data_IF_441081543879
#
_entry.id   IF_441081543879
#
_cell.length_a   1.000
_cell.length_b   1.000
_cell.length_c   1.000
_cell.angle_alpha   90.00
_cell.angle_beta   90.00
_cell.angle_gamma   90.00
#
_symmetry.space_group_name_H-M   'P 1'
#
loop_
_entity.id
_entity.type
_entity.pdbx_description
1 polymer ?
#
# COMPACT_ATOMS: atom_id res chain seq x y z
N UNK A 1 -14.40 -7.20 35.85
CA UNK A 1 -13.06 -6.16 36.49
C UNK A 1 -12.44 -5.61 34.70
N UNK A 2 -12.69 -4.43 35.02
CA UNK A 2 -11.85 -3.72 33.50
C UNK A 2 -10.32 -3.55 33.83
N UNK A 3 -9.81 -4.05 33.11
CA UNK A 3 -8.47 -4.01 33.21
C UNK A 3 -8.29 -3.07 32.84
N UNK A 4 -7.00 -2.39 33.56
CA UNK A 4 -5.93 -1.24 33.40
C UNK A 4 -5.48 -0.98 32.09
N UNK A 5 -6.05 -1.73 30.86
CA UNK A 5 -5.13 -0.89 29.75
C UNK A 5 -5.23 0.59 29.38
N UNK A 6 -4.63 1.29 29.09
CA UNK A 6 -3.87 2.67 29.11
C UNK A 6 -5.50 2.74 27.94
N UNK A 7 -6.70 3.91 28.53
CA UNK A 7 -7.97 4.29 27.49
C UNK A 7 -7.59 4.84 26.08
N UNK A 8 -7.83 3.77 25.13
CA UNK A 8 -7.77 3.87 23.70
C UNK A 8 -8.92 4.83 23.61
N UNK A 9 -8.45 5.48 22.96
CA UNK A 9 -10.09 6.35 22.53
C UNK A 9 -10.68 5.87 21.45
N UNK A 10 -11.82 5.21 21.65
CA UNK A 10 -12.78 4.50 20.76
C UNK A 10 -13.11 5.43 19.36
N UNK A 11 -13.83 6.72 20.26
CA UNK A 11 -14.58 7.30 19.52
C UNK A 11 -14.36 8.66 20.10
N UNK A 12 -14.06 9.73 19.16
CA UNK A 12 -14.13 11.33 19.57
C UNK A 12 -15.38 12.00 19.09
N UNK A 13 -15.59 13.18 19.67
CA UNK A 13 -17.09 14.15 18.76
C UNK A 13 -16.35 15.27 19.37
N UNK A 14 -15.47 16.37 18.18
CA UNK A 14 -15.08 17.50 18.52
C UNK A 14 -16.05 18.16 18.62
N UNK A 15 -16.53 19.20 19.04
CA UNK A 15 -16.66 20.75 19.18
C UNK A 15 -16.75 21.34 17.72
N UNK A 16 -15.62 20.94 16.93
CA UNK A 16 -15.99 21.44 15.54
C UNK A 16 -16.53 20.18 14.83
N UNK A 17 -17.11 19.12 15.17
CA UNK A 17 -18.20 18.36 14.42
C UNK A 17 -17.56 17.69 13.56
N UNK A 18 -16.32 17.28 13.69
CA UNK A 18 -15.15 15.86 13.69
C UNK A 18 -15.64 14.56 14.30
N UNK A 19 -15.34 13.58 13.77
CA UNK A 19 -15.92 12.17 14.68
C UNK A 19 -14.17 11.64 14.15
N UNK A 20 -13.88 11.12 14.75
CA UNK A 20 -12.56 9.87 15.14
C UNK A 20 -12.95 9.13 15.87
N UNK A 21 -12.80 7.94 15.09
CA UNK A 21 -12.68 6.46 15.29
C UNK A 21 -11.18 6.03 15.54
N UNK A 22 -11.20 5.60 16.68
CA UNK A 22 -9.59 5.03 17.19
C UNK A 22 -8.38 6.08 16.93
N UNK A 23 -8.90 7.34 16.86
CA UNK A 23 -8.28 8.77 17.36
C UNK A 23 -8.64 10.05 17.86
N UNK A 24 -8.21 10.66 19.21
CA UNK A 24 -8.27 11.75 19.52
C UNK A 24 -8.04 12.98 18.93
N UNK A 25 -7.39 12.72 17.51
CA UNK A 25 -7.26 14.19 16.93
C UNK A 25 -7.72 14.04 15.54
N UNK A 26 -9.15 13.72 15.44
CA UNK A 26 -9.59 13.68 13.91
C UNK A 26 -9.23 14.94 12.80
N UNK A 27 -8.58 14.85 11.94
CA UNK A 27 -8.16 15.74 10.89
C UNK A 27 -9.35 15.76 10.02
N UNK A 28 -10.35 14.88 9.41
CA UNK A 28 -11.44 15.18 8.39
C UNK A 28 -13.12 14.63 9.70
N UNK A 29 -13.74 15.23 8.99
CA UNK A 29 -15.01 15.06 9.38
C UNK A 29 -15.59 13.60 9.92
N UNK A 30 -15.18 12.56 9.37
CA UNK A 30 -14.59 11.53 9.54
C UNK A 30 -13.42 11.23 9.32
N UNK A 31 -12.38 10.91 10.87
CA UNK A 31 -11.66 10.08 10.64
C UNK A 31 -11.45 9.05 11.19
N UNK A 32 -11.44 7.40 10.62
CA UNK A 32 -10.91 6.21 11.04
C UNK A 32 -9.44 6.25 10.75
N UNK A 33 -8.83 6.16 12.05
CA UNK A 33 -7.69 5.85 12.51
C UNK A 33 -7.71 3.88 12.09
N UNK A 34 -6.60 3.74 11.41
CA UNK A 34 -6.14 2.06 10.82
C UNK A 34 -7.41 2.01 9.61
N UNK A 35 -8.00 3.11 9.15
CA UNK A 35 -8.79 2.67 7.86
C UNK A 35 -8.63 1.31 7.45
N UNK A 36 -9.91 0.28 8.39
CA UNK A 36 -10.79 -1.00 8.33
C UNK A 36 -12.40 -0.94 7.74
N UNK A 37 -12.60 -0.71 6.89
CA UNK A 37 -14.61 -0.80 6.95
C UNK A 37 -14.28 -2.81 6.80
N UNK A 38 -15.32 -3.09 7.60
CA UNK A 38 -15.91 -4.32 7.77
C UNK A 38 -17.09 -4.51 7.60
N UNK A 39 -17.51 -5.37 6.25
CA UNK A 39 -18.96 -5.59 6.10
C UNK A 39 -19.50 -6.80 7.55
N UNK A 40 -20.73 -6.44 7.25
CA UNK A 40 -21.53 -7.52 8.03
C UNK A 40 -21.10 -9.14 7.39
N UNK A 41 -21.31 -9.27 6.22
CA UNK A 41 -20.19 -10.52 5.78
C UNK A 41 -19.03 -11.20 6.10
N UNK A 42 -18.18 -9.81 6.55
CA UNK A 42 -17.23 -10.29 7.01
C UNK A 42 -15.51 -9.85 5.86
N UNK A 43 -16.31 -9.23 4.85
CA UNK A 43 -15.43 -8.52 3.00
C UNK A 43 -14.64 -7.12 4.01
N UNK A 44 -13.50 -7.49 4.30
CA UNK A 44 -12.79 -5.88 4.94
C UNK A 44 -12.34 -5.39 3.50
N UNK A 45 -13.12 -4.07 3.41
CA UNK A 45 -12.62 -3.39 2.59
C UNK A 45 -11.35 -2.57 3.84
N UNK A 46 -10.02 -1.91 2.87
CA UNK A 46 -8.55 -1.56 3.48
C UNK A 46 -8.20 -0.44 2.70
N UNK A 47 -7.24 0.50 3.12
CA UNK A 47 -6.53 1.69 2.15
C UNK A 47 -5.52 1.97 3.19
N UNK A 48 -4.60 1.86 2.16
CA UNK A 48 -3.28 2.28 2.46
C UNK A 48 -2.29 3.04 1.78
N UNK A 49 -1.70 3.99 2.14
CA UNK A 49 -0.72 4.49 1.30
C UNK A 49 0.69 4.94 1.96
N UNK A 50 1.58 5.30 1.43
CA UNK A 50 2.82 5.51 1.38
C UNK A 50 3.51 6.39 0.40
N UNK A 51 5.07 7.15 1.23
CA UNK A 51 5.31 7.78 0.39
C UNK A 51 6.90 8.46 1.44
N UNK A 52 7.41 7.97 -0.17
CA UNK A 52 9.23 7.88 0.24
C UNK A 52 10.22 8.68 -1.01
N UNK A 53 11.21 8.96 -0.79
CA UNK A 53 12.04 9.23 -1.44
C UNK A 53 13.60 8.30 -2.21
N UNK A 54 13.20 8.44 -3.53
CA UNK A 54 14.46 8.15 -4.29
C UNK A 54 15.66 9.12 -4.60
N UNK A 55 16.95 8.16 -4.34
CA UNK A 55 17.93 9.42 -4.70
C UNK A 55 18.53 9.32 -5.77
N UNK A 56 19.41 10.23 -6.72
CA UNK A 56 19.88 10.40 -7.56
C UNK A 56 21.12 9.11 -7.29
N UNK A 57 21.59 8.26 -8.15
CA UNK A 57 22.44 7.22 -8.52
C UNK A 57 21.78 6.25 -8.09
N UNK A 58 20.41 5.84 -7.65
CA UNK A 58 20.55 5.00 -6.58
C UNK A 58 19.79 3.91 -7.98
N UNK A 59 20.23 2.56 -7.65
CA UNK A 59 20.30 1.50 -9.18
C UNK A 59 19.11 1.23 -8.33
N UNK A 60 18.78 0.64 -9.90
CA UNK A 60 17.16 -0.18 -10.32
C UNK A 60 16.74 -1.07 -8.85
N UNK A 61 17.62 -2.19 -8.51
CA UNK A 61 17.96 -2.62 -7.45
C UNK A 61 17.06 -2.11 -6.01
N UNK A 62 18.06 -1.44 -5.72
CA UNK A 62 17.53 -0.34 -4.63
C UNK A 62 16.28 0.34 -4.92
N UNK A 63 15.89 1.04 -6.02
CA UNK A 63 14.72 2.05 -6.40
C UNK A 63 13.39 0.81 -6.51
N UNK A 64 13.40 -0.65 -6.49
CA UNK A 64 12.62 -1.23 -6.52
C UNK A 64 11.13 -1.48 -5.17
N UNK A 65 10.19 -0.79 -5.47
CA UNK A 65 9.22 -0.86 -4.59
C UNK A 65 8.48 -2.02 -4.29
N UNK A 66 8.27 -3.09 -3.27
CA UNK A 66 7.65 -3.92 -3.26
C UNK A 66 6.44 -3.91 -1.91
N UNK A 67 5.51 -4.30 -2.52
CA UNK A 67 4.03 -4.46 -1.97
C UNK A 67 4.25 -6.18 -1.39
N UNK A 68 4.23 -6.20 -0.51
CA UNK A 68 3.62 -7.47 0.45
C UNK A 68 2.11 -7.80 1.17
N UNK A 69 1.07 -8.77 0.46
CA UNK A 69 0.26 -8.55 1.35
C UNK A 69 0.30 -10.16 2.01
N UNK A 70 -1.07 -10.33 2.84
CA UNK A 70 -1.08 -11.82 3.72
C UNK A 70 -1.52 -12.68 2.44
N UNK A 71 -1.26 -14.05 3.34
CA UNK A 71 -1.48 -14.74 2.80
C UNK A 71 -3.06 -15.01 2.20
N UNK A 72 -4.08 -14.23 2.55
CA UNK A 72 -5.23 -14.86 2.72
C UNK A 72 -5.87 -14.38 1.16
N UNK A 73 -7.07 -14.79 0.76
CA UNK A 73 -7.73 -14.15 -0.55
C UNK A 73 -7.87 -12.76 -0.70
N UNK A 74 -7.37 -12.21 -1.58
CA UNK A 74 -7.68 -10.58 -1.59
C UNK A 74 -7.76 -10.35 -3.09
N UNK A 75 -8.25 -9.29 -3.33
CA UNK A 75 -7.81 -8.09 -4.72
C UNK A 75 -7.97 -7.12 -3.87
N UNK A 76 -6.63 -6.11 -4.72
CA UNK A 76 -5.88 -4.81 -4.50
C UNK A 76 -6.24 -3.97 -6.03
N UNK A 77 -6.03 -2.45 -5.27
CA UNK A 77 -5.63 -1.83 -7.05
C UNK A 77 -4.54 -1.02 -6.27
N UNK A 78 -3.58 -0.91 -7.29
CA UNK A 78 -2.26 -0.27 -6.68
C UNK A 78 -2.27 0.84 -7.75
N UNK A 79 -2.21 2.46 -7.14
CA UNK A 79 -1.77 3.17 -7.96
C UNK A 79 -0.29 3.84 -7.21
N UNK A 80 0.71 4.24 -8.22
CA UNK A 80 2.16 4.35 -7.46
C UNK A 80 2.30 6.02 -8.63
N UNK A 81 2.75 6.58 -7.54
CA UNK A 81 2.87 7.72 -8.65
C UNK A 81 4.53 8.68 -8.47
N UNK A 82 5.52 8.76 -9.30
CA UNK A 82 6.79 9.19 -9.23
C UNK A 82 6.47 10.50 -9.63
N UNK A 83 7.53 11.38 -9.15
CA UNK A 83 7.71 12.97 -9.41
C UNK A 83 9.45 12.74 -9.34
N UNK A 84 9.64 13.01 -10.59
CA UNK A 84 11.37 13.30 -10.35
C UNK A 84 12.05 14.95 -10.30
N UNK A 85 13.15 15.17 -9.84
CA UNK A 85 13.53 16.49 -9.29
C UNK A 85 13.56 17.40 -11.05
N UNK A 86 13.58 16.66 -12.20
CA UNK A 86 13.57 17.45 -13.64
C UNK A 86 12.07 17.48 -14.21
N UNK A 87 11.15 17.68 -12.92
CA UNK A 87 9.54 17.26 -13.12
C UNK A 87 8.88 16.48 -14.28
N UNK A 88 10.16 15.28 -14.50
CA UNK A 88 9.27 14.39 -14.84
C UNK A 88 8.56 13.27 -14.39
N UNK A 89 7.57 12.95 -14.80
CA UNK A 89 6.65 12.04 -13.60
C UNK A 89 6.10 10.50 -14.48
N UNK A 90 5.85 9.92 -13.74
CA UNK A 90 5.22 8.48 -13.96
C UNK A 90 4.43 7.43 -13.16
N UNK A 91 3.40 7.39 -13.52
CA UNK A 91 2.15 6.87 -12.64
C UNK A 91 2.02 5.34 -13.08
N UNK A 92 1.85 4.33 -12.28
CA UNK A 92 2.01 3.20 -12.54
C UNK A 92 0.68 2.41 -11.91
N UNK A 93 -0.37 1.66 -12.24
CA UNK A 93 -1.54 1.51 -11.88
C UNK A 93 -1.85 0.16 -12.30
N UNK A 94 -2.03 -1.23 -11.42
CA UNK A 94 -2.16 -2.11 -11.83
C UNK A 94 -3.36 -2.56 -10.69
N UNK A 95 -4.12 -3.78 -11.15
CA UNK A 95 -5.13 -4.36 -10.64
C UNK A 95 -4.92 -6.00 -10.25
N UNK A 96 -5.00 -6.58 -9.33
CA UNK A 96 -4.16 -7.94 -8.82
C UNK A 96 -4.95 -8.47 -7.52
N UNK A 97 -5.09 -9.71 -7.60
CA UNK A 97 -5.73 -10.53 -7.01
C UNK A 97 -4.77 -11.93 -6.57
N UNK A 98 -5.20 -12.40 -5.27
CA UNK A 98 -4.13 -13.79 -4.88
C UNK A 98 -4.66 -14.29 -3.77
N UNK A 99 -3.68 -15.04 -2.93
CA UNK A 99 -3.87 -15.80 -1.78
C UNK A 99 -4.56 -17.31 -1.70
N UNK A 100 -4.82 -17.78 -0.34
CA UNK A 100 -4.88 -19.02 -0.67
C UNK A 100 -6.34 -18.94 0.40
N UNK A 101 -7.23 -19.77 0.10
CA UNK A 101 -8.23 -19.89 1.04
C UNK A 101 -8.44 -20.63 2.42
N UNK A 102 -7.63 -21.31 2.54
CA UNK A 102 -6.98 -22.35 3.50
C UNK A 102 -6.22 -22.06 4.70
N UNK A 103 -5.00 -21.19 3.88
CA UNK A 103 -4.31 -20.74 4.75
C UNK A 103 -2.99 -21.36 4.33
N UNK A 104 -2.82 -22.27 3.38
CA UNK A 104 -1.79 -23.41 2.96
C UNK A 104 -0.70 -22.02 2.09
N UNK A 105 0.13 -22.96 1.30
CA UNK A 105 0.69 -21.72 0.14
C UNK A 105 -0.12 -21.04 -0.42
N UNK A 106 0.45 -19.51 -0.67
CA UNK A 106 -0.45 -18.85 -1.68
C UNK A 106 -0.33 -19.23 -2.75
N UNK A 107 -1.31 -19.36 -3.77
CA UNK A 107 -1.18 -19.13 -5.16
C UNK A 107 -0.47 -17.88 -5.47
N UNK A 108 -0.21 -17.98 -7.04
CA UNK A 108 0.38 -16.79 -7.83
C UNK A 108 -0.73 -16.05 -7.73
N UNK A 109 0.01 -14.73 -7.45
CA UNK A 109 -0.90 -13.13 -7.74
C UNK A 109 -0.92 -13.28 -9.25
N UNK A 110 -2.49 -13.50 -9.44
CA UNK A 110 -3.28 -12.86 -10.98
C UNK A 110 -2.87 -11.23 -11.14
N UNK A 111 -2.53 -11.00 -11.96
CA UNK A 111 -2.17 -9.78 -12.73
C UNK A 111 -3.95 -9.32 -13.79
N UNK A 112 -4.39 -8.47 -13.09
CA UNK A 112 -5.08 -8.04 -14.12
C UNK A 112 -4.77 -6.78 -14.80
N UNK A 113 -5.36 -5.46 -15.30
CA UNK A 113 -5.68 -4.78 -15.95
C UNK A 113 -4.02 -3.82 -15.47
N UNK A 114 -3.60 -2.89 -16.22
CA UNK A 114 -2.13 -2.74 -16.01
C UNK A 114 -1.95 -1.30 -16.58
N UNK A 115 -1.61 -0.01 -16.63
CA UNK A 115 -1.01 0.88 -17.27
C UNK A 115 0.08 1.49 -16.73
N UNK A 116 1.19 1.77 -17.53
CA UNK A 116 2.21 2.71 -17.25
C UNK A 116 1.95 3.76 -17.88
N UNK A 117 1.84 5.43 -17.33
CA UNK A 117 1.83 6.55 -18.10
C UNK A 117 2.73 7.64 -17.43
N UNK A 118 2.80 9.26 -18.03
CA UNK A 118 3.79 9.53 -17.77
C UNK A 118 4.68 10.65 -18.91
N UNK A 119 5.50 11.40 -18.25
CA UNK A 119 6.40 12.12 -19.03
C UNK A 119 7.60 11.67 -18.86
N UNK A 120 7.62 10.45 -17.88
CA UNK A 120 9.50 10.25 -17.98
C UNK A 120 9.57 9.44 -19.14
N UNK A 121 10.45 9.74 -19.84
CA UNK A 121 10.87 9.06 -21.07
C UNK A 121 12.26 8.14 -20.86
N UNK A 122 12.96 8.90 -19.83
CA UNK A 122 13.82 7.74 -19.67
C UNK A 122 14.38 7.15 -18.39
N UNK A 123 13.13 7.20 -17.44
CA UNK A 123 12.83 5.96 -16.63
C UNK A 123 11.39 5.85 -16.32
N UNK A 124 10.40 5.61 -16.82
CA UNK A 124 8.99 5.02 -16.36
C UNK A 124 9.21 4.06 -15.69
N UNK A 125 8.46 3.70 -14.72
CA UNK A 125 7.65 2.52 -13.94
C UNK A 125 7.97 1.26 -14.60
N UNK A 126 8.03 0.08 -14.36
CA UNK A 126 7.72 -1.37 -14.78
C UNK A 126 7.24 -1.94 -13.76
N UNK A 127 6.29 -3.30 -14.13
CA UNK A 127 5.84 -3.82 -13.29
C UNK A 127 6.52 -5.18 -13.06
N UNK A 128 6.76 -5.98 -12.11
CA UNK A 128 6.85 -7.50 -12.10
C UNK A 128 5.98 -8.06 -11.00
N UNK A 129 4.99 -9.24 -11.08
CA UNK A 129 4.55 -9.85 -10.30
C UNK A 129 5.24 -10.98 -10.04
N UNK A 130 5.30 -11.14 -8.84
CA UNK A 130 5.83 -12.56 -8.75
C UNK A 130 5.36 -13.62 -8.20
N UNK A 131 5.38 -14.54 -8.82
CA UNK A 131 5.23 -15.85 -8.93
C UNK A 131 4.85 -16.38 -7.82
N UNK A 132 5.64 -16.82 -6.52
CA UNK A 132 5.79 -17.61 -5.69
C UNK A 132 4.93 -16.77 -4.26
N UNK A 133 5.09 -16.08 -4.46
CA UNK A 133 4.91 -14.98 -2.93
C UNK A 133 3.42 -13.85 -3.20
N UNK A 134 3.38 -13.49 -2.06
CA UNK A 134 2.24 -12.74 -1.95
C UNK A 134 2.98 -11.36 -2.33
N UNK A 135 3.57 -10.81 -3.10
CA UNK A 135 4.02 -9.79 -3.07
C UNK A 135 4.16 -9.10 -4.65
N UNK A 136 4.06 -7.91 -5.21
CA UNK A 136 3.85 -7.08 -6.51
C UNK A 136 5.08 -5.94 -6.24
N UNK A 137 5.91 -6.04 -7.25
CA UNK A 137 6.90 -5.42 -7.60
C UNK A 137 7.01 -4.37 -8.35
N UNK A 138 7.25 -3.30 -8.45
CA UNK A 138 7.73 -1.99 -9.54
C UNK A 138 9.06 -1.34 -9.32
N UNK A 139 9.37 -0.98 -10.39
CA UNK A 139 10.94 -0.13 -10.32
C UNK A 139 10.97 1.07 -11.80
N UNK A 140 11.69 1.61 -11.64
CA UNK A 140 12.43 2.55 -12.58
C UNK A 140 13.16 1.79 -13.52
N UNK A 141 13.00 1.88 -14.88
CA UNK A 141 13.52 0.49 -15.92
C UNK A 141 14.92 0.99 -15.85
N UNK A 142 15.42 1.71 -15.54
CA UNK A 142 16.88 2.59 -15.18
C UNK A 142 17.79 2.88 -14.20
N UNK A 143 18.51 3.08 -13.66
CA UNK A 143 19.34 3.88 -12.45
C UNK A 143 18.20 4.93 -12.65
N UNK A 144 18.29 5.90 -11.14
CA UNK A 144 17.94 7.16 -11.01
C UNK A 144 18.97 8.18 -11.59
N UNK A 145 18.74 8.95 -12.84
CA UNK A 145 19.14 9.71 -12.94
C UNK A 145 19.31 11.21 -12.14
N UNK A 146 18.03 11.35 -11.54
CA UNK A 146 17.77 12.30 -10.60
C UNK A 146 16.96 11.74 -9.50
N UNK A 147 17.19 12.59 -8.36
CA UNK A 147 16.04 12.19 -7.06
C UNK A 147 14.83 11.80 -7.55
N UNK A 148 13.64 11.47 -6.81
CA UNK A 148 12.33 10.98 -7.26
C UNK A 148 11.72 11.33 -5.79
N UNK A 149 10.47 11.63 -6.02
CA UNK A 149 9.73 11.87 -4.85
C UNK A 149 8.15 10.83 -5.57
N UNK A 150 8.14 9.76 -4.36
CA UNK A 150 7.04 8.95 -4.78
C UNK A 150 5.86 8.40 -3.46
N UNK A 151 4.63 8.25 -4.44
CA UNK A 151 4.00 7.68 -3.45
C UNK A 151 2.79 6.82 -3.91
N UNK A 152 2.66 5.99 -3.08
CA UNK A 152 1.88 4.60 -2.95
C UNK A 152 0.52 4.74 -2.26
N UNK A 153 -0.67 4.11 -3.48
CA UNK A 153 -1.98 4.32 -2.57
C UNK A 153 -2.99 2.96 -3.05
N UNK A 154 -3.25 2.15 -2.09
CA UNK A 154 -3.43 1.07 -2.25
C UNK A 154 -5.14 0.72 -1.70
N UNK A 155 -5.73 0.16 -2.93
CA UNK A 155 -7.07 -0.16 -2.39
C UNK A 155 -6.77 -1.89 -1.84
N UNK A 156 -7.71 -2.27 -1.25
CA UNK A 156 -7.26 -3.92 -0.68
C UNK A 156 -8.41 -4.06 -0.13
N UNK A 157 -9.21 -5.11 -0.44
CA UNK A 157 -10.54 -5.91 -0.28
C UNK A 157 -9.90 -7.64 -0.03
N UNK A 158 -10.45 -7.92 1.48
CA UNK A 158 -10.17 -9.65 1.85
C UNK A 158 -11.49 -9.90 1.98
N UNK A 159 -11.24 -11.48 2.00
CA UNK A 159 -12.66 -12.10 2.72
C UNK A 159 -11.94 -12.54 4.10
N UNK A 160 -11.17 -11.82 4.72
CA UNK A 160 -10.68 -12.07 6.35
C UNK A 160 -10.34 -11.03 6.66
N UNK A 161 -10.86 -10.36 7.61
CA UNK A 161 -10.16 -8.86 8.43
C UNK A 161 -8.21 -8.97 9.14
N UNK A 162 -8.40 -10.13 9.26
CA UNK A 162 -6.80 -10.88 8.62
C UNK A 162 -5.83 -10.43 7.81
N UNK A 163 -6.77 -10.72 6.56
CA UNK A 163 -6.12 -9.69 5.27
C UNK A 163 -5.70 -8.44 4.93
N UNK A 164 -4.59 -8.21 5.07
CA UNK A 164 -4.00 -6.95 5.04
C UNK A 164 -2.46 -6.85 4.36
N UNK A 165 -1.86 -5.64 3.69
CA UNK A 165 -0.58 -5.30 3.29
C UNK A 165 0.00 -5.92 4.40
N UNK A 166 0.85 -6.15 4.30
CA UNK A 166 1.74 -6.24 5.34
C UNK A 166 2.78 -5.16 5.58
N UNK A 167 3.72 -5.34 4.52
CA UNK A 167 4.91 -3.87 4.46
C UNK A 167 4.99 -3.94 3.09
N UNK A 168 5.65 -2.33 2.84
CA UNK A 168 6.06 -2.00 1.68
C UNK A 168 8.02 -1.31 2.03
N UNK A 169 8.39 -2.56 0.69
CA UNK A 169 9.68 -2.44 1.05
C UNK A 169 10.52 -2.03 -0.20
N UNK A 170 11.34 -0.96 0.37
CA UNK A 170 12.47 -0.49 -0.95
C UNK A 170 13.73 -0.89 -1.00
N UNK A 171 14.09 -1.22 -2.17
CA UNK A 171 15.28 -2.37 -2.59
C UNK A 171 15.29 -3.94 -1.79
N UNK A 172 15.89 -3.70 -0.37
CA UNK A 172 15.79 -4.58 0.73
C UNK A 172 15.48 -4.31 1.69
N UNK A 173 15.18 -3.19 1.97
CA UNK A 173 14.84 -2.19 3.38
C UNK A 173 13.35 -2.11 3.67
N UNK A 174 12.58 -2.47 4.74
CA UNK A 174 11.07 -2.32 4.95
C UNK A 174 11.05 -0.86 5.49
N UNK A 175 10.60 0.14 4.55
CA UNK A 175 10.24 1.54 4.74
C UNK A 175 8.51 1.68 5.83
N UNK A 176 8.18 0.56 5.78
CA UNK A 176 6.60 0.55 6.44
C UNK A 176 6.05 -0.51 6.75
N UNK A 177 5.95 -1.34 7.92
CA UNK A 177 5.30 -2.30 7.96
C UNK A 177 4.04 -1.70 8.94
N UNK A 178 2.91 -2.19 8.45
CA UNK A 178 1.08 -1.86 8.52
C UNK A 178 0.62 -2.88 9.90
N UNK A 179 0.42 -2.17 10.64
CA UNK A 179 -0.08 -2.98 11.60
C UNK A 179 -1.50 -3.19 11.79
N UNK A 180 -1.52 -4.94 12.44
CA UNK A 180 -3.21 -5.11 12.46
C UNK A 180 -3.82 -4.34 13.05
#
# INVERSE_FOLDING_TARGET
NYGTTPDKTRATFLGSGNVGIGTASPSAPLHVAGGTIINSDGVAKKTYSYSGDLTSGQTVANSTIKITFSAHVFYAKIVAHLVESDNEVSTFSLECGGGNWSGGTPLAIAKGPQAIFGSASTNPWSSTVTTSATTVSFKPTTNMAVAGHYNVFIEYISQSSSGVVSKITEGTTDVVTFGY
#
